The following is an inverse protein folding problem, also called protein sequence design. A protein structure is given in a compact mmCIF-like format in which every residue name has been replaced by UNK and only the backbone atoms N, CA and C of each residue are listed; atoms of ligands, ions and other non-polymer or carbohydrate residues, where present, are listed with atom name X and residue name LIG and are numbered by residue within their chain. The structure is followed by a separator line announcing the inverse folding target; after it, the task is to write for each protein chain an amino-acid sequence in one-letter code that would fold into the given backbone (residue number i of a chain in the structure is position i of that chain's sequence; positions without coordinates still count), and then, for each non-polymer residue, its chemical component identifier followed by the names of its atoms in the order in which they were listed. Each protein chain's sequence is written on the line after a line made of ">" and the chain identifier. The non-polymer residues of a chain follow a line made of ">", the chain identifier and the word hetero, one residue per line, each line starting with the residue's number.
data_IF_781212375118
#
_entry.id   IF_781212375118
#
_cell.length_a   1.000
_cell.length_b   1.000
_cell.length_c   1.000
_cell.angle_alpha   90.00
_cell.angle_beta   90.00
_cell.angle_gamma   90.00
#
_symmetry.space_group_name_H-M   'P 1'
#
loop_
_entity.id
_entity.type
_entity.pdbx_description
1 polymer ?
#
# COMPACT_ATOMS: atom_id res chain seq x y z
N UNK A 1 0.23 -0.73 -10.52
CA UNK A 1 -0.55 -1.54 -9.84
C UNK A 1 0.25 -2.24 -8.64
N UNK A 2 -0.95 -3.31 -8.47
CA UNK A 2 -0.55 -4.00 -6.98
C UNK A 2 0.77 -5.10 -6.84
N UNK A 3 0.51 -5.87 -8.40
CA UNK A 3 1.30 -7.01 -8.42
C UNK A 3 2.32 -6.55 -7.99
N UNK A 4 3.05 -7.80 -7.32
CA UNK A 4 4.43 -8.23 -7.28
C UNK A 4 5.25 -7.27 -5.71
N UNK A 5 3.80 -6.57 -5.48
CA UNK A 5 4.48 -5.13 -4.09
C UNK A 5 4.18 -6.05 -2.83
N UNK A 6 4.93 -5.50 -2.02
CA UNK A 6 4.95 -6.08 -0.63
C UNK A 6 5.85 -5.10 -0.02
N UNK A 7 5.71 -5.18 1.42
CA UNK A 7 6.53 -4.31 2.27
C UNK A 7 8.06 -4.35 2.32
N UNK A 8 8.40 -5.82 1.84
CA UNK A 8 10.09 -5.53 1.92
C UNK A 8 10.72 -5.22 0.41
N UNK A 9 9.54 -4.71 -0.41
CA UNK A 9 10.36 -4.76 -1.96
C UNK A 9 9.82 -3.53 -2.65
N UNK A 10 8.91 -2.47 -1.34
CA UNK A 10 8.12 -1.58 -2.02
C UNK A 10 8.74 -0.60 -0.66
N UNK A 11 9.29 0.77 -0.79
CA UNK A 11 9.33 2.16 -0.14
C UNK A 11 8.50 2.14 0.37
N UNK A 12 8.41 2.74 1.57
CA UNK A 12 7.12 4.04 2.25
C UNK A 12 6.84 4.92 1.01
N UNK A 13 7.84 5.65 0.82
CA UNK A 13 7.12 6.92 -0.35
C UNK A 13 6.86 6.46 -1.47
N UNK A 14 7.08 5.28 -1.79
CA UNK A 14 6.61 4.37 -3.44
C UNK A 14 5.09 3.92 -3.39
N UNK A 15 4.72 4.17 -1.89
CA UNK A 15 3.25 3.88 -1.29
C UNK A 15 2.39 4.79 -1.61
N UNK A 16 2.50 5.14 -2.93
CA UNK A 16 1.74 7.28 -3.69
C UNK A 16 1.35 6.60 -4.47
N UNK A 17 0.77 7.71 -5.37
CA UNK A 17 0.38 7.19 -6.81
C UNK A 17 1.42 8.45 -7.83
N UNK A 18 1.92 7.58 -9.18
CA UNK A 18 3.04 8.44 -9.77
C UNK A 18 3.16 10.22 -9.37
N UNK A 19 1.98 10.79 -9.50
CA UNK A 19 1.83 12.14 -9.77
C UNK A 19 1.88 12.69 -8.16
N UNK A 20 1.92 11.74 -7.07
CA UNK A 20 2.54 12.33 -5.66
C UNK A 20 3.83 11.49 -5.57
N UNK A 21 4.96 10.85 -6.60
CA UNK A 21 6.29 11.08 -6.63
C UNK A 21 5.97 9.68 -6.23
N UNK A 22 5.24 8.27 -6.40
CA UNK A 22 4.84 6.97 -5.90
C UNK A 22 4.65 6.39 -6.91
N UNK A 23 4.90 4.80 -6.89
CA UNK A 23 4.82 3.66 -7.89
C UNK A 23 3.43 3.00 -8.64
N UNK A 24 2.97 3.84 -8.01
CA UNK A 24 0.76 3.24 -8.28
C UNK A 24 0.44 4.64 -9.84
N UNK A 25 0.00 3.65 -10.92
CA UNK A 25 -0.23 4.30 -11.39
C UNK A 25 -2.06 5.21 -11.38
N UNK A 26 -1.90 6.43 -12.03
CA UNK A 26 -3.16 6.82 -11.35
C UNK A 26 -4.10 6.97 -12.77
N UNK A 27 -4.88 7.02 -12.37
CA UNK A 27 -6.24 7.24 -13.66
C UNK A 27 -6.61 8.88 -13.47
N UNK A 28 -6.55 9.14 -14.34
CA UNK A 28 -7.20 10.95 -14.81
C UNK A 28 -8.55 10.92 -14.08
N UNK A 29 -9.19 11.94 -13.32
CA UNK A 29 -10.32 12.36 -12.60
C UNK A 29 -10.50 11.36 -11.72
N UNK A 30 -9.84 10.59 -10.98
CA UNK A 30 -10.25 9.64 -9.81
C UNK A 30 -8.90 9.69 -8.67
N UNK A 31 -8.14 10.55 -8.63
CA UNK A 31 -7.31 10.95 -7.43
C UNK A 31 -7.42 10.61 -6.07
N UNK A 32 -8.61 10.88 -5.48
CA UNK A 32 -8.69 10.88 -4.01
C UNK A 32 -9.47 9.57 -3.87
N UNK A 33 -9.64 8.65 -4.32
CA UNK A 33 -9.98 7.36 -4.31
C UNK A 33 -8.87 6.29 -4.36
N UNK A 34 -7.96 6.39 -5.03
CA UNK A 34 -6.73 5.57 -5.55
C UNK A 34 -6.10 5.63 -4.40
N UNK A 35 -5.64 7.51 -4.11
CA UNK A 35 -4.57 7.65 -2.85
C UNK A 35 -5.33 7.04 -1.75
N UNK A 36 -6.68 6.62 -1.26
CA UNK A 36 -7.27 6.03 -0.33
C UNK A 36 -7.13 4.63 -0.49
N UNK A 37 -7.02 4.29 -1.36
CA UNK A 37 -6.34 2.45 -1.66
C UNK A 37 -5.33 2.21 -1.51
N UNK A 38 -4.51 3.14 -1.79
CA UNK A 38 -2.91 2.89 -1.75
C UNK A 38 -2.57 2.56 -0.07
N UNK A 39 -3.12 3.88 0.75
CA UNK A 39 -2.96 3.51 2.15
C UNK A 39 -3.46 2.64 2.69
N UNK A 40 -4.93 2.53 2.67
CA UNK A 40 -5.35 1.07 3.12
C UNK A 40 -4.59 -0.20 2.81
N UNK A 41 -4.03 -0.14 1.89
CA UNK A 41 -3.50 -1.75 1.56
C UNK A 41 -1.68 -1.82 1.93
N UNK A 42 -1.46 -0.71 2.26
CA UNK A 42 -0.60 -0.32 3.20
C UNK A 42 -0.33 -0.32 4.49
N UNK A 43 -1.38 0.38 5.07
CA UNK A 43 -1.58 0.18 6.36
C UNK A 43 -2.03 -1.32 6.67
N UNK A 44 -2.97 -2.37 5.95
CA UNK A 44 -3.37 -3.40 6.14
C UNK A 44 -2.33 -4.49 5.98
N UNK A 45 -0.82 -4.00 5.62
CA UNK A 45 -0.14 -4.92 5.16
C UNK A 45 0.74 -4.68 6.81
N UNK A 46 1.10 -3.27 7.17
CA UNK A 46 1.78 -3.06 8.15
C UNK A 46 1.05 -3.76 9.64
N UNK A 47 -0.39 -4.00 9.63
CA UNK A 47 -0.72 -4.37 10.85
C UNK A 47 -0.71 -5.54 10.72
N UNK A 48 -0.67 -6.32 9.57
CA UNK A 48 -0.91 -7.70 9.68
C UNK A 48 1.13 -7.86 9.67
N UNK A 49 1.69 -7.25 9.24
CA UNK A 49 3.44 -7.63 10.02
C UNK A 49 3.04 -7.67 11.39
N UNK A 50 2.42 -6.37 11.97
CA UNK A 50 3.00 -6.22 13.77
C UNK A 50 1.98 -7.32 14.21
N UNK A 51 1.13 -7.38 13.82
CA UNK A 51 0.22 -8.78 14.27
C UNK A 51 0.58 -10.37 14.05
N UNK A 52 1.43 -10.61 13.47
CA UNK A 52 1.28 -11.79 12.61
C UNK A 52 1.61 -13.02 13.56
N UNK A 53 2.51 -12.96 14.77
CA UNK A 53 2.45 -13.33 15.45
C UNK A 53 1.19 -13.79 16.65
N UNK A 54 0.19 -12.47 17.10
CA UNK A 54 -0.72 -12.93 17.50
C UNK A 54 -2.28 -13.17 16.81
N UNK A 55 -2.08 -13.80 15.15
CA UNK A 55 -2.75 -13.89 14.51
C UNK A 55 -2.86 -15.57 14.40
N UNK A 56 -1.67 -16.14 14.89
CA UNK A 56 -1.52 -17.64 14.11
C UNK A 56 -1.14 -18.06 16.02
N UNK A 57 -0.78 -17.44 16.81
CA UNK A 57 -1.07 -18.27 18.09
C UNK A 57 -1.95 -18.56 18.56
N UNK A 58 -3.45 -18.94 18.42
CA UNK A 58 -4.62 -19.18 18.61
C UNK A 58 -4.83 -20.83 18.89
#
# INVERSE_FOLDING_TARGET
>A
GFNGRSLDNTPKDAWAVEKDGGDFDHISGATSSQRAVIRAVEFTLNQYRANRDSLFNQ
#
